data_IF_966688831754
#
_entry.id   IF_966688831754
#
_cell.length_a   1.000
_cell.length_b   1.000
_cell.length_c   1.000
_cell.angle_alpha   90.00
_cell.angle_beta   90.00
_cell.angle_gamma   90.00
#
_symmetry.space_group_name_H-M   'P 1'
#
loop_
_entity.id
_entity.type
_entity.pdbx_description
1 polymer ?
#
# COMPACT_ATOMS: atom_id res chain seq x y z
N UNK A 1 -32.71 3.24 15.40
CA UNK A 1 -32.56 1.73 15.31
C UNK A 1 -32.94 1.97 13.73
N UNK A 2 -32.37 1.71 12.99
CA UNK A 2 -32.20 0.93 12.22
C UNK A 2 -31.59 0.86 11.09
N UNK A 3 -30.59 -0.20 11.28
CA UNK A 3 -29.35 -1.23 10.91
C UNK A 3 -28.61 -0.51 9.58
N UNK A 4 -27.21 -0.05 10.03
CA UNK A 4 -26.66 0.53 8.17
C UNK A 4 -25.83 -1.18 8.35
N UNK A 5 -26.18 -2.07 8.18
CA UNK A 5 -25.76 -3.75 8.16
C UNK A 5 -25.43 -4.09 6.59
N UNK A 6 -25.70 -3.23 5.60
CA UNK A 6 -24.98 -3.56 4.18
C UNK A 6 -23.43 -3.41 3.84
N UNK A 7 -23.03 -2.88 4.54
CA UNK A 7 -21.69 -2.47 4.05
C UNK A 7 -20.84 -3.86 4.79
N UNK A 8 -21.15 -3.87 6.17
CA UNK A 8 -20.52 -4.90 6.78
C UNK A 8 -20.95 -6.26 6.42
N UNK A 9 -22.09 -6.36 5.91
CA UNK A 9 -22.53 -7.66 5.23
C UNK A 9 -21.67 -8.11 3.81
N UNK A 10 -21.20 -6.94 3.29
CA UNK A 10 -20.31 -6.68 1.90
C UNK A 10 -19.04 -7.49 2.41
N UNK A 11 -18.28 -6.81 3.26
CA UNK A 11 -16.98 -7.21 4.22
C UNK A 11 -17.48 -9.06 4.58
N UNK A 12 -18.40 -9.02 5.06
CA UNK A 12 -18.58 -10.12 5.47
C UNK A 12 -19.04 -11.38 4.76
N UNK A 13 -19.09 -11.06 3.42
CA UNK A 13 -19.98 -12.28 2.62
C UNK A 13 -18.85 -12.26 1.60
N UNK A 14 -17.78 -11.13 1.49
CA UNK A 14 -16.78 -11.32 0.63
C UNK A 14 -16.06 -12.50 1.71
N UNK A 15 -15.65 -12.59 2.94
CA UNK A 15 -15.18 -13.12 3.87
C UNK A 15 -15.68 -15.04 3.41
N UNK A 16 -17.02 -15.25 3.36
CA UNK A 16 -17.33 -16.55 3.52
C UNK A 16 -17.45 -16.95 1.68
N UNK A 17 -17.27 -16.21 1.00
CA UNK A 17 -16.91 -16.67 -0.41
C UNK A 17 -15.67 -16.91 -0.86
N UNK A 18 -14.65 -16.77 -0.28
CA UNK A 18 -13.52 -17.16 0.15
C UNK A 18 -13.26 -18.38 0.53
N UNK A 19 -13.63 -18.77 1.82
CA UNK A 19 -13.53 -20.41 2.57
C UNK A 19 -14.45 -21.14 1.04
N UNK A 20 -14.84 -20.86 0.19
CA UNK A 20 -15.12 -22.26 -1.31
C UNK A 20 -14.57 -22.42 -2.76
N UNK A 21 -13.14 -21.35 -2.32
CA UNK A 21 -12.23 -21.46 -3.53
C UNK A 21 -11.25 -22.31 -2.68
N UNK A 22 -11.07 -22.70 -1.61
CA UNK A 22 -9.70 -23.41 -1.28
C UNK A 22 -9.54 -24.79 -1.67
N UNK A 23 -11.01 -25.48 -1.99
CA UNK A 23 -11.03 -26.82 -2.78
C UNK A 23 -10.55 -27.24 -3.92
N UNK A 24 -10.32 -26.80 -4.66
CA UNK A 24 -9.87 -26.79 -5.91
C UNK A 24 -8.61 -26.61 -6.60
N UNK A 25 -7.76 -26.19 -5.73
CA UNK A 25 -6.23 -25.79 -7.02
C UNK A 25 -5.25 -26.46 -6.20
N UNK A 26 -5.00 -28.38 -6.65
CA UNK A 26 -3.94 -28.79 -6.32
C UNK A 26 -3.76 -29.65 -8.08
N UNK A 27 -3.00 -28.91 -8.57
CA UNK A 27 -2.53 -30.51 -9.42
C UNK A 27 -1.53 -29.43 -10.71
N UNK A 28 -0.16 -29.41 -10.52
CA UNK A 28 1.09 -29.96 -11.24
C UNK A 28 1.36 -28.92 -12.30
N UNK A 29 2.63 -28.51 -12.00
CA UNK A 29 3.73 -27.96 -13.09
C UNK A 29 4.42 -28.97 -13.65
N UNK A 30 4.66 -29.05 -14.91
CA UNK A 30 5.87 -29.40 -15.89
C UNK A 30 6.68 -28.37 -17.01
N UNK A 31 7.99 -28.23 -16.73
CA UNK A 31 8.53 -27.96 -17.56
C UNK A 31 8.74 -28.29 -18.94
N UNK A 32 8.96 -27.83 -20.29
CA UNK A 32 10.13 -28.07 -21.36
C UNK A 32 9.75 -27.22 -22.19
N UNK A 33 10.97 -26.42 -22.45
CA UNK A 33 11.62 -25.86 -24.04
C UNK A 33 12.87 -25.82 -24.05
N UNK A 34 13.45 -26.39 -25.66
CA UNK A 34 14.59 -26.94 -25.69
C UNK A 34 15.24 -25.69 -26.14
N UNK A 35 16.88 -25.46 -25.35
CA UNK A 35 17.98 -25.06 -26.04
C UNK A 35 18.29 -24.99 -27.67
N UNK A 36 17.97 -24.18 -28.20
CA UNK A 36 18.37 -23.74 -29.83
C UNK A 36 20.12 -22.89 -29.90
N UNK A 37 20.71 -23.31 -30.33
CA UNK A 37 22.70 -22.86 -30.27
C UNK A 37 22.27 -21.76 -31.63
N UNK A 38 22.64 -20.58 -31.58
CA UNK A 38 22.44 -19.70 -32.49
C UNK A 38 24.27 -19.25 -32.35
N UNK A 39 24.48 -19.02 -33.82
CA UNK A 39 26.33 -19.22 -33.49
C UNK A 39 25.91 -16.98 -34.02
N UNK A 40 27.26 -16.46 -32.75
CA UNK A 40 27.34 -15.45 -33.05
C UNK A 40 28.39 -14.67 -33.96
N UNK A 41 27.71 -14.02 -34.48
CA UNK A 41 28.53 -13.03 -35.74
C UNK A 41 29.02 -12.03 -34.79
N UNK A 42 30.17 -11.98 -35.41
CA UNK A 42 31.50 -10.81 -34.26
C UNK A 42 30.38 -9.25 -34.96
N UNK A 43 30.06 -8.59 -33.95
CA UNK A 43 29.92 -6.85 -34.71
C UNK A 43 30.94 -6.07 -34.46
N UNK A 44 31.21 -5.36 -35.64
CA UNK A 44 31.52 -4.61 -36.35
C UNK A 44 32.26 -3.57 -35.12
N UNK A 45 33.38 -2.87 -34.79
CA UNK A 45 34.35 -1.79 -33.85
C UNK A 45 32.93 -0.60 -33.79
N UNK A 46 32.18 -0.22 -34.90
CA UNK A 46 31.29 1.16 -34.72
C UNK A 46 29.51 0.37 -33.71
N UNK A 47 29.69 -1.08 -33.83
CA UNK A 47 28.78 -1.49 -33.23
C UNK A 47 29.16 -1.57 -31.22
N UNK A 48 30.13 -1.99 -31.10
CA UNK A 48 31.15 -2.25 -29.86
C UNK A 48 30.97 -0.60 -29.20
N UNK A 49 30.93 0.33 -29.67
CA UNK A 49 31.45 1.67 -29.51
C UNK A 49 29.53 1.93 -29.04
N UNK A 50 28.94 1.36 -29.34
CA UNK A 50 27.43 1.81 -29.30
C UNK A 50 26.58 1.28 -28.23
N UNK A 51 27.18 0.16 -27.55
CA UNK A 51 27.02 -0.52 -26.44
C UNK A 51 26.93 0.22 -25.37
N UNK A 52 25.72 1.61 -25.33
CA UNK A 52 25.52 2.23 -23.57
C UNK A 52 25.89 1.09 -22.34
N UNK A 53 27.16 1.10 -22.00
CA UNK A 53 27.65 0.52 -20.86
C UNK A 53 26.45 0.78 -20.14
N UNK A 54 26.17 -0.83 -19.81
CA UNK A 54 24.97 -1.24 -18.21
C UNK A 54 25.72 -0.72 -17.33
N UNK A 55 26.80 -0.08 -17.11
CA UNK A 55 27.58 0.00 -16.26
C UNK A 55 27.58 1.93 -15.56
N UNK A 56 26.98 2.31 -16.80
CA UNK A 56 26.62 4.08 -16.68
C UNK A 56 25.52 4.23 -15.86
N UNK A 57 24.35 3.25 -15.48
CA UNK A 57 23.33 3.44 -14.72
C UNK A 57 23.32 3.82 -12.97
N UNK A 58 24.83 3.22 -12.73
CA UNK A 58 25.18 4.00 -11.40
C UNK A 58 24.52 4.73 -10.43
N UNK A 59 24.21 6.17 -11.31
CA UNK A 59 23.68 7.57 -11.05
C UNK A 59 22.31 7.30 -10.54
N UNK A 60 21.64 6.41 -11.27
CA UNK A 60 20.28 6.00 -11.17
C UNK A 60 19.95 5.14 -10.32
N UNK A 61 20.41 4.93 -9.06
CA UNK A 61 20.53 3.90 -8.42
C UNK A 61 20.99 4.29 -6.91
N UNK A 62 20.07 4.24 -6.03
CA UNK A 62 20.13 4.72 -4.44
C UNK A 62 20.24 3.46 -3.22
N UNK A 63 20.80 3.43 -2.34
CA UNK A 63 20.93 2.38 -1.91
C UNK A 63 20.73 2.49 0.00
N UNK A 64 19.73 2.57 0.51
CA UNK A 64 19.85 2.20 2.00
C UNK A 64 19.23 1.26 3.16
N UNK A 65 20.44 0.58 3.07
CA UNK A 65 21.38 -0.55 4.20
C UNK A 65 20.21 -0.19 5.30
N UNK A 66 19.10 -1.12 5.68
CA UNK A 66 19.22 -2.57 5.45
C UNK A 66 18.02 -2.93 4.40
N UNK A 67 17.90 -1.67 3.90
CA UNK A 67 16.22 -1.93 3.24
C UNK A 67 16.43 -2.21 1.61
N UNK A 68 17.57 -2.13 0.95
CA UNK A 68 17.97 -2.36 -0.26
C UNK A 68 18.07 -0.90 -1.32
N UNK A 69 18.26 -1.12 -2.45
CA UNK A 69 18.87 -0.15 -3.42
C UNK A 69 17.20 0.36 -4.67
N UNK A 70 17.24 1.11 -4.27
CA UNK A 70 16.10 1.86 -5.33
C UNK A 70 16.67 2.79 -6.66
N UNK A 71 16.10 2.32 -7.45
CA UNK A 71 15.85 2.59 -9.17
C UNK A 71 15.24 3.87 -9.92
N UNK A 72 15.69 4.70 -10.03
CA UNK A 72 14.84 5.54 -10.54
C UNK A 72 14.61 5.75 -12.18
N UNK A 73 14.88 4.89 -12.74
CA UNK A 73 14.34 4.62 -13.98
C UNK A 73 13.10 3.75 -14.39
N UNK A 74 13.11 3.24 -15.63
CA UNK A 74 12.10 2.51 -16.41
C UNK A 74 12.14 1.05 -15.27
N UNK A 75 11.03 0.65 -14.63
CA UNK A 75 9.65 1.05 -14.66
C UNK A 75 9.19 2.35 -13.74
N UNK A 76 10.19 2.60 -13.16
CA UNK A 76 9.95 4.00 -11.78
C UNK A 76 9.81 5.41 -12.81
N UNK A 77 9.95 5.63 -13.90
CA UNK A 77 9.96 6.65 -14.43
C UNK A 77 9.27 6.51 -16.16
N UNK A 78 8.44 6.88 -16.83
CA UNK A 78 8.08 6.75 -17.83
C UNK A 78 6.83 8.08 -18.10
N UNK A 79 5.62 8.02 -19.04
CA UNK A 79 4.69 8.75 -19.13
C UNK A 79 3.61 9.17 -17.85
N UNK A 80 3.73 8.23 -17.59
CA UNK A 80 2.39 8.29 -16.36
C UNK A 80 3.47 8.42 -15.27
N UNK A 81 4.67 8.56 -15.31
CA UNK A 81 5.35 8.87 -13.49
C UNK A 81 6.43 9.78 -14.42
N UNK A 82 6.68 10.87 -14.83
CA UNK A 82 7.51 11.63 -15.73
C UNK A 82 8.28 12.77 -14.89
N UNK A 83 7.80 12.28 -13.28
CA UNK A 83 9.27 12.68 -12.30
C UNK A 83 9.67 11.54 -11.72
N UNK A 84 10.38 11.03 -11.15
CA UNK A 84 11.48 10.21 -10.78
C UNK A 84 12.14 10.76 -9.75
N UNK A 85 12.58 10.52 -8.60
CA UNK A 85 13.21 10.60 -7.48
C UNK A 85 13.07 9.70 -6.63
N UNK A 86 14.80 9.63 -6.20
CA UNK A 86 14.92 8.56 -4.75
C UNK A 86 13.77 9.02 -3.44
N UNK A 87 13.82 7.84 -3.18
CA UNK A 87 13.33 8.37 -1.92
C UNK A 87 14.16 9.17 -0.83
N UNK A 88 13.23 9.67 0.06
CA UNK A 88 13.71 10.37 1.34
C UNK A 88 15.04 9.20 2.28
N UNK A 89 15.70 10.19 3.06
CA UNK A 89 16.65 9.37 3.75
C UNK A 89 15.55 8.19 4.86
N UNK A 90 16.18 6.86 5.60
CA UNK A 90 15.34 6.72 5.78
C UNK A 90 14.74 7.37 7.55
N UNK A 91 15.97 8.25 7.71
CA UNK A 91 15.78 8.80 9.21
C UNK A 91 15.00 10.33 8.98
N UNK A 92 14.73 10.24 7.44
CA UNK A 92 13.75 12.05 7.57
C UNK A 92 12.72 11.88 7.22
N UNK A 93 12.12 10.51 7.04
CA UNK A 93 11.02 9.58 6.68
C UNK A 93 10.70 9.34 8.26
N UNK A 94 10.92 8.50 8.72
CA UNK A 94 10.92 8.03 10.66
C UNK A 94 9.34 7.14 10.62
N UNK A 95 9.11 5.83 9.99
CA UNK A 95 7.98 5.68 10.13
C UNK A 95 7.67 5.02 11.57
N UNK A 96 7.01 5.42 11.99
CA UNK A 96 6.77 4.76 13.43
C UNK A 96 5.74 3.65 13.43
N UNK A 97 5.62 2.77 14.35
CA UNK A 97 4.84 1.65 14.41
C UNK A 97 4.06 1.67 15.18
N UNK A 98 2.85 1.72 15.76
CA UNK A 98 2.27 1.69 17.10
C UNK A 98 1.24 0.56 16.77
N UNK A 99 1.68 -0.48 17.90
CA UNK A 99 0.93 -1.83 17.98
C UNK A 99 -0.38 -1.53 19.01
N UNK A 100 -1.60 -1.73 18.81
CA UNK A 100 -2.79 -1.74 19.46
C UNK A 100 -3.38 -3.13 19.26
N UNK A 101 -4.04 -3.63 20.52
CA UNK A 101 -4.90 -5.01 20.92
C UNK A 101 -6.00 -4.34 22.31
N UNK A 102 -6.84 -5.21 22.09
CA UNK A 102 -7.83 -5.30 22.77
C UNK A 102 -7.70 -4.77 24.51
N UNK A 103 -6.19 -5.25 24.87
CA UNK A 103 -6.20 -4.69 26.40
C UNK A 103 -5.00 -3.88 26.59
N UNK A 104 -4.78 -3.20 24.96
CA UNK A 104 -3.46 -1.91 25.60
C UNK A 104 -4.30 -1.00 24.63
N UNK A 105 -5.15 -0.47 24.44
CA UNK A 105 -5.86 0.29 23.56
C UNK A 105 -5.46 2.05 23.79
N UNK A 106 -5.40 1.90 25.12
CA UNK A 106 -5.16 2.94 25.80
C UNK A 106 -3.46 3.39 26.30
N UNK A 107 -2.75 2.78 26.04
CA UNK A 107 -1.51 2.63 26.27
C UNK A 107 -0.93 1.93 24.92
N UNK A 108 -0.95 2.51 23.88
CA UNK A 108 -0.12 1.40 22.66
C UNK A 108 1.19 1.78 23.29
N UNK A 109 1.37 0.47 22.37
CA UNK A 109 3.41 -0.02 22.66
C UNK A 109 3.77 -0.09 21.06
N UNK A 110 5.22 1.05 21.27
CA UNK A 110 5.53 0.89 19.98
C UNK A 110 6.98 -0.10 19.31
N UNK A 111 6.70 -0.44 18.46
CA UNK A 111 7.38 -1.29 17.82
C UNK A 111 8.59 -0.90 16.85
N UNK A 112 9.83 -1.28 17.15
CA UNK A 112 11.13 -0.39 16.42
C UNK A 112 11.63 -2.30 15.45
N UNK A 113 11.77 -1.24 14.27
CA UNK A 113 12.64 -2.52 13.20
C UNK A 113 13.94 -2.14 14.41
N UNK A 114 14.28 -3.56 13.80
CA UNK A 114 16.09 -4.09 14.19
C UNK A 114 15.86 -3.94 16.07
N UNK A 115 15.55 -3.13 16.96
CA UNK A 115 15.35 -3.84 18.04
C UNK A 115 14.06 -4.79 18.59
N UNK A 116 14.38 -5.87 18.29
CA UNK A 116 13.72 -7.15 18.64
C UNK A 116 13.10 -6.91 20.10
N UNK A 117 13.60 -6.63 21.19
CA UNK A 117 12.98 -6.48 22.28
C UNK A 117 11.64 -5.81 22.53
N UNK A 118 11.38 -4.91 21.28
CA UNK A 118 9.89 -4.30 21.73
C UNK A 118 9.06 -5.07 21.36
N UNK A 119 9.52 -5.96 19.80
CA UNK A 119 8.73 -6.71 19.97
C UNK A 119 8.42 -8.32 20.51
N UNK A 120 9.40 -8.44 20.95
CA UNK A 120 9.44 -9.39 22.37
C UNK A 120 7.92 -9.29 23.32
N UNK A 121 8.63 -7.83 23.53
CA UNK A 121 7.65 -7.16 24.64
C UNK A 121 5.85 -7.19 24.82
N UNK A 122 6.07 -6.83 23.15
CA UNK A 122 4.50 -6.46 22.78
C UNK A 122 3.86 -7.72 23.03
N UNK A 123 2.24 -7.61 23.50
CA UNK A 123 1.41 -8.58 23.85
C UNK A 123 0.87 -9.08 22.83
N UNK A 124 1.80 -9.53 22.38
CA UNK A 124 0.66 -10.22 20.94
C UNK A 124 -0.19 -11.19 20.88
N UNK A 125 -1.56 -10.97 19.94
CA UNK A 125 -2.37 -12.74 20.48
C UNK A 125 -1.62 -13.34 19.03
N UNK A 126 -0.78 -14.20 19.24
CA UNK A 126 0.41 -14.98 18.37
C UNK A 126 -0.73 -16.03 17.34
N UNK A 127 -2.25 -16.38 17.65
CA UNK A 127 -3.28 -16.70 16.76
C UNK A 127 -3.63 -16.21 16.00
N UNK A 128 -4.08 -14.95 16.54
CA UNK A 128 -4.89 -14.27 16.10
C UNK A 128 -4.38 -13.35 15.07
N UNK A 129 -5.62 -12.51 13.82
CA UNK A 129 -4.86 -11.60 12.95
C UNK A 129 -3.95 -10.70 13.12
N UNK A 130 -3.29 -9.85 12.09
CA UNK A 130 -2.33 -8.59 12.05
C UNK A 130 -3.04 -8.19 11.39
N UNK A 131 -3.36 -7.13 11.73
CA UNK A 131 -4.06 -5.86 10.78
C UNK A 131 -2.81 -4.53 10.37
N UNK A 132 -1.90 -4.44 9.31
CA UNK A 132 -1.24 -3.37 9.13
C UNK A 132 -2.09 -1.64 8.58
N UNK A 133 -2.32 -0.96 9.33
CA UNK A 133 -2.97 0.67 8.56
C UNK A 133 -2.27 1.30 7.86
N UNK A 134 -2.04 1.43 7.08
CA UNK A 134 -1.13 2.70 6.29
C UNK A 134 -1.71 4.01 5.71
N UNK A 135 -1.32 4.81 6.11
CA UNK A 135 -2.23 6.35 5.81
C UNK A 135 -1.76 6.93 4.55
N UNK A 136 -2.13 7.36 4.01
CA UNK A 136 -2.22 8.03 2.35
C UNK A 136 -1.23 9.49 2.36
N UNK A 137 -1.32 9.95 1.62
CA UNK A 137 -0.54 11.83 0.70
C UNK A 137 -1.62 12.77 1.75
N UNK A 138 -0.41 13.52 2.72
CA UNK A 138 -1.01 14.32 3.76
C UNK A 138 -2.17 13.94 4.94
N UNK A 139 -1.53 12.72 5.16
CA UNK A 139 -2.27 12.11 6.21
C UNK A 139 -1.17 11.68 7.15
N UNK A 140 -2.17 10.99 8.26
CA UNK A 140 -0.87 10.39 9.46
C UNK A 140 -1.93 9.63 10.53
N UNK A 141 -0.83 8.75 11.40
CA UNK A 141 -1.81 7.51 12.04
C UNK A 141 -2.84 8.17 13.18
N UNK A 142 -2.46 9.61 13.30
CA UNK A 142 -3.67 9.65 14.37
C UNK A 142 -4.88 10.54 13.99
N UNK A 143 -4.66 10.29 12.31
CA UNK A 143 -6.47 10.89 11.80
C UNK A 143 -7.49 9.82 12.17
N UNK A 144 -8.47 10.53 12.41
CA UNK A 144 -9.79 9.87 12.60
C UNK A 144 -10.10 8.74 12.00
N UNK A 145 -9.67 8.67 10.51
CA UNK A 145 -10.61 7.20 10.14
C UNK A 145 -9.49 5.84 10.09
N UNK A 146 -8.36 6.07 10.75
CA UNK A 146 -7.11 5.60 10.89
C UNK A 146 -7.15 4.80 12.34
N UNK A 147 -7.35 5.77 13.08
CA UNK A 147 -8.17 5.46 14.88
C UNK A 147 -9.10 4.47 15.06
N UNK A 148 -10.46 4.97 13.91
CA UNK A 148 -11.50 4.59 13.81
C UNK A 148 -11.59 2.99 13.47
N UNK A 149 -10.76 2.73 12.03
CA UNK A 149 -10.55 1.32 11.69
C UNK A 149 -10.30 0.53 12.81
N UNK A 150 -8.70 0.99 13.50
CA UNK A 150 -8.40 0.38 14.45
C UNK A 150 -8.94 -0.16 15.50
N UNK A 151 -9.91 1.13 16.33
CA UNK A 151 -10.70 0.54 17.38
C UNK A 151 -12.23 -0.09 16.90
N UNK A 152 -12.15 -0.30 15.58
CA UNK A 152 -13.57 -0.99 14.93
C UNK A 152 -13.34 -2.50 15.01
N UNK A 153 -12.05 -2.85 14.12
CA UNK A 153 -11.59 -4.13 14.12
C UNK A 153 -11.12 -4.95 15.60
N UNK A 154 -10.50 -3.93 16.65
CA UNK A 154 -10.47 -4.27 17.97
C UNK A 154 -12.04 -4.73 18.44
N UNK A 155 -12.51 -3.69 17.88
CA UNK A 155 -14.32 -4.60 19.12
C UNK A 155 -15.22 -5.61 17.86
N UNK A 156 -14.69 -5.73 17.26
CA UNK A 156 -15.16 -7.10 16.13
C UNK A 156 -14.38 -8.07 16.17
N UNK A 157 -13.39 -7.81 16.34
CA UNK A 157 -12.04 -9.20 16.50
C UNK A 157 -10.98 -9.09 17.68
N UNK A 158 -10.87 -10.05 17.77
CA UNK A 158 -9.77 -10.52 18.74
C UNK A 158 -8.37 -10.22 18.39
N UNK A 159 -7.98 -9.57 17.62
CA UNK A 159 -6.85 -9.30 16.51
C UNK A 159 -5.39 -8.13 17.23
N UNK A 160 -4.83 -8.50 16.71
CA UNK A 160 -3.07 -7.15 16.54
C UNK A 160 -3.75 -6.77 15.37
N UNK A 161 -3.57 -4.82 15.45
CA UNK A 161 -3.31 -3.62 14.91
C UNK A 161 -2.39 -3.14 15.33
N UNK A 162 -1.32 -2.97 14.06
CA UNK A 162 -0.47 -2.15 14.01
C UNK A 162 -0.53 -0.98 13.02
N UNK A 163 -0.44 0.34 13.08
CA UNK A 163 -0.50 1.46 12.54
C UNK A 163 0.82 2.01 12.18
N UNK A 164 0.75 1.92 10.79
CA UNK A 164 2.08 2.37 9.91
C UNK A 164 1.85 3.68 10.23
N UNK A 165 2.78 4.91 11.01
CA UNK A 165 2.34 6.40 10.75
C UNK A 165 3.99 6.69 10.03
N UNK A 166 3.99 6.91 8.93
CA UNK A 166 5.16 7.25 7.77
C UNK A 166 4.89 9.05 7.74
N UNK A 167 4.28 10.01 8.46
CA UNK A 167 3.88 11.06 8.06
C UNK A 167 4.77 12.00 7.71
N UNK A 168 6.05 11.63 8.06
CA UNK A 168 7.71 12.01 7.96
C UNK A 168 7.83 12.53 6.13
N UNK A 169 7.14 11.42 5.75
CA UNK A 169 7.64 10.72 4.64
C UNK A 169 6.31 11.07 3.50
N UNK A 170 5.14 11.47 4.36
CA UNK A 170 3.69 11.78 3.04
C UNK A 170 3.04 12.91 3.21
N UNK A 171 3.96 13.76 3.33
CA UNK A 171 3.81 15.10 3.08
C UNK A 171 4.50 15.52 1.73
N UNK A 172 4.42 17.06 1.17
CA UNK A 172 5.09 17.21 -0.29
C UNK A 172 6.48 17.58 -0.15
N UNK A 173 6.66 17.45 -1.84
CA UNK A 173 5.95 17.46 -2.89
C UNK A 173 5.22 16.01 -3.11
N UNK A 174 4.22 16.03 -3.95
CA UNK A 174 3.68 14.64 -4.03
C UNK A 174 4.27 13.58 -4.73
N UNK A 175 4.95 14.02 -5.48
CA UNK A 175 6.29 13.33 -6.45
C UNK A 175 7.42 12.37 -5.18
N UNK A 176 7.92 13.06 -4.56
CA UNK A 176 8.59 12.73 -3.07
C UNK A 176 8.03 12.03 -1.87
N UNK A 177 6.90 11.69 -1.74
CA UNK A 177 5.22 10.99 -1.12
C UNK A 177 5.43 9.76 -1.75
N UNK A 178 5.35 9.94 -3.07
CA UNK A 178 5.29 8.98 -3.74
C UNK A 178 6.34 7.56 -4.23
N UNK A 179 7.21 8.82 -4.54
CA UNK A 179 9.01 8.08 -3.99
C UNK A 179 9.38 7.11 -2.25
N UNK A 180 8.98 7.87 -1.47
CA UNK A 180 8.52 7.66 0.10
C UNK A 180 7.96 6.59 0.23
N UNK A 181 7.03 5.78 -0.73
CA UNK A 181 6.17 4.73 -0.68
C UNK A 181 7.17 3.29 -0.57
N UNK A 182 8.02 3.52 -1.76
CA UNK A 182 8.69 2.26 -1.82
C UNK A 182 9.50 2.49 -0.74
N UNK A 183 10.37 3.20 -0.27
CA UNK A 183 11.40 2.93 1.09
C UNK A 183 10.35 2.53 1.81
N UNK A 184 9.30 3.31 2.75
CA UNK A 184 7.76 2.80 3.39
C UNK A 184 7.87 1.23 3.77
N UNK A 185 7.55 0.74 2.24
CA UNK A 185 6.91 -0.37 1.89
C UNK A 185 8.08 -1.64 2.23
N UNK A 186 9.28 -0.88 1.89
CA UNK A 186 10.43 -2.11 2.37
C UNK A 186 10.78 -2.10 3.72
N UNK A 187 10.52 -0.89 4.37
CA UNK A 187 10.91 -0.84 5.81
C UNK A 187 9.86 -1.66 6.13
N UNK A 188 8.71 -1.44 6.33
CA UNK A 188 7.52 -2.14 6.71
C UNK A 188 7.60 -3.58 6.62
N UNK A 189 8.29 -3.99 5.39
CA UNK A 189 7.97 -5.16 5.28
C UNK A 189 9.34 -5.97 6.01
N UNK A 190 10.12 -5.40 6.22
CA UNK A 190 11.61 -5.64 7.26
C UNK A 190 11.21 -6.13 8.86
N UNK A 191 9.89 -5.00 9.34
CA UNK A 191 9.04 -5.24 10.74
C UNK A 191 8.51 -6.18 10.51
N UNK A 192 7.81 -6.61 8.86
CA UNK A 192 6.52 -7.54 9.19
C UNK A 192 7.53 -8.90 9.44
N UNK A 193 8.36 -9.17 8.76
CA UNK A 193 9.82 -10.38 8.48
C UNK A 193 9.96 -10.41 10.02
N UNK A 194 10.45 -9.19 11.08
CA UNK A 194 10.59 -9.37 12.51
C UNK A 194 9.07 -9.39 13.17
N UNK A 195 8.38 -9.41 12.52
CA UNK A 195 7.15 -9.66 13.28
C UNK A 195 6.75 -11.23 13.09
N UNK A 196 7.19 -11.93 11.93
CA UNK A 196 6.97 -13.15 11.85
C UNK A 196 8.16 -13.85 12.68
N UNK A 197 9.56 -13.99 12.50
CA UNK A 197 10.54 -14.50 13.10
C UNK A 197 10.64 -14.18 14.80
N UNK A 198 10.06 -12.90 15.44
CA UNK A 198 10.36 -12.72 16.92
C UNK A 198 9.02 -12.54 17.22
N UNK A 199 8.09 -12.04 16.78
CA UNK A 199 6.64 -11.65 17.14
C UNK A 199 6.00 -13.24 17.04
N UNK A 200 6.60 -14.41 16.34
CA UNK A 200 5.28 -15.85 16.23
C UNK A 200 4.20 -15.43 15.13
N UNK A 201 4.40 -14.60 14.57
CA UNK A 201 3.02 -14.37 13.64
C UNK A 201 2.97 -15.00 12.31
N UNK A 202 2.13 -15.71 12.01
CA UNK A 202 1.74 -16.38 10.50
C UNK A 202 1.64 -14.99 9.47
N UNK A 203 2.10 -15.14 8.83
CA UNK A 203 2.49 -14.54 7.85
C UNK A 203 0.76 -14.97 6.86
N UNK A 204 0.22 -15.76 6.77
CA UNK A 204 -0.77 -15.95 6.41
C UNK A 204 -2.60 -15.22 7.25
N UNK A 205 -1.74 -14.91 8.40
CA UNK A 205 -2.65 -13.59 9.14
C UNK A 205 -2.53 -12.61 9.35
N UNK A 206 -1.21 -12.08 8.43
CA UNK A 206 -1.43 -10.72 8.15
C UNK A 206 -1.91 -9.83 7.12
N UNK A 207 -2.91 -8.55 7.24
CA UNK A 207 -3.81 -7.81 6.07
C UNK A 207 -3.02 -6.71 6.29
N UNK A 208 -3.01 -6.33 5.20
CA UNK A 208 -2.54 -4.74 4.90
C UNK A 208 -3.48 -4.19 4.34
N UNK A 209 -4.32 -3.22 5.30
CA UNK A 209 -5.23 -1.84 4.81
C UNK A 209 -4.29 -0.59 4.47
N UNK A 210 -4.21 0.06 3.47
CA UNK A 210 -3.82 0.96 2.79
C UNK A 210 -4.66 1.93 2.30
N UNK A 211 -4.56 3.24 2.14
CA UNK A 211 -5.56 4.18 1.72
C UNK A 211 -4.70 5.05 1.03
N UNK A 212 -5.03 5.61 -0.40
CA UNK A 212 -4.81 6.34 -1.71
C UNK A 212 -3.23 6.08 -1.44
N UNK A 213 -2.20 6.40 -1.47
CA UNK A 213 -0.55 5.94 -1.83
C UNK A 213 -0.01 4.89 -0.35
N UNK A 214 -1.11 4.88 0.40
CA UNK A 214 -0.89 3.25 1.36
C UNK A 214 -1.13 2.52 0.70
N UNK A 215 -2.15 2.34 0.02
CA UNK A 215 -2.82 0.81 -0.70
C UNK A 215 -1.47 0.48 -1.69
N UNK A 216 -0.53 1.59 -2.30
CA UNK A 216 0.82 1.21 -3.28
C UNK A 216 1.39 0.71 -2.04
N UNK A 217 1.78 1.44 -1.03
CA UNK A 217 2.61 1.03 0.08
C UNK A 217 2.70 -0.52 0.31
N UNK A 218 1.28 -1.06 0.28
CA UNK A 218 1.18 -2.27 0.70
C UNK A 218 1.33 -3.12 0.33
N UNK A 219 1.23 -2.72 -1.34
CA UNK A 219 1.80 -3.70 -2.32
C UNK A 219 3.62 -3.66 -2.04
N UNK A 220 4.21 -2.46 -2.10
CA UNK A 220 5.67 -2.95 -1.87
C UNK A 220 6.33 -3.37 -0.90
N UNK A 221 5.00 -3.49 0.65
CA UNK A 221 5.17 -4.18 1.83
C UNK A 221 5.10 -6.01 1.40
N UNK A 222 4.16 -6.36 0.42
CA UNK A 222 3.88 -7.65 -0.50
C UNK A 222 4.80 -8.11 -1.19
N UNK A 223 5.08 -7.13 -1.75
CA UNK A 223 6.34 -7.56 -2.89
C UNK A 223 7.70 -7.95 -1.91
N UNK A 224 7.72 -7.02 -1.27
CA UNK A 224 9.44 -7.01 -0.69
C UNK A 224 9.44 -8.30 -0.16
N UNK A 225 8.38 -8.60 1.10
CA UNK A 225 8.45 -9.56 1.68
C UNK A 225 8.37 -10.66 1.09
N UNK A 226 7.91 -11.08 -0.22
CA UNK A 226 7.96 -11.98 -1.42
C UNK A 226 9.58 -12.62 -1.29
N UNK A 227 9.82 -10.94 -2.34
CA UNK A 227 11.40 -11.47 -3.00
C UNK A 227 12.41 -11.72 -2.17
N UNK A 228 12.70 -10.53 -1.01
CA UNK A 228 13.70 -10.69 0.27
C UNK A 228 13.57 -11.59 1.17
N UNK A 229 12.67 -11.71 1.51
CA UNK A 229 12.24 -12.79 2.83
C UNK A 229 11.53 -13.61 2.36
N UNK A 230 11.23 -13.94 1.49
CA UNK A 230 10.29 -15.13 1.15
C UNK A 230 9.52 -15.98 1.97
N UNK A 231 8.56 -14.92 2.34
CA UNK A 231 6.92 -15.12 3.29
C UNK A 231 6.01 -14.19 2.11
N UNK A 232 4.70 -14.64 1.94
CA UNK A 232 3.89 -14.07 1.21
C UNK A 232 2.62 -13.27 2.34
N UNK A 233 2.40 -11.96 2.32
CA UNK A 233 1.09 -11.43 2.71
C UNK A 233 0.10 -12.69 2.11
N UNK A 234 -0.72 -12.75 3.88
CA UNK A 234 -2.20 -13.70 3.42
C UNK A 234 -3.03 -12.22 2.77
N UNK A 235 -3.05 -11.19 3.19
CA UNK A 235 -4.18 -10.63 2.86
C UNK A 235 -3.96 -8.40 2.62
N UNK A 236 -4.23 -8.23 1.50
CA UNK A 236 -4.58 -6.90 0.85
C UNK A 236 -5.55 -6.23 1.04
N UNK A 237 -5.82 -5.19 1.59
CA UNK A 237 -7.11 -4.37 0.89
C UNK A 237 -6.50 -3.02 0.63
N UNK A 238 -6.40 -2.51 -0.69
CA UNK A 238 -6.31 -0.73 -1.11
C UNK A 238 -7.84 -0.27 -1.00
N UNK A 239 -7.69 0.93 -0.06
CA UNK A 239 -8.70 1.68 0.17
C UNK A 239 -8.44 2.87 -1.07
N UNK A 240 -9.27 2.89 -1.98
CA UNK A 240 -9.42 3.95 -3.28
C UNK A 240 -7.76 4.23 -3.36
N UNK A 241 -6.91 3.70 -4.42
CA UNK A 241 -5.41 3.50 -4.80
C UNK A 241 -5.37 4.89 -5.54
N UNK A 242 -4.04 5.31 -4.95
CA UNK A 242 -4.02 6.77 -5.57
C UNK A 242 -3.49 6.40 -7.51
N UNK A 243 -4.26 6.91 -8.00
CA UNK A 243 -4.31 7.44 -10.12
C UNK A 243 -2.76 7.69 -10.04
N UNK A 244 -2.75 9.13 -9.39
CA UNK A 244 -1.35 9.84 -10.05
C UNK A 244 -0.43 9.35 -9.74
N UNK A 245 0.68 8.90 -10.97
CA UNK A 245 2.08 8.27 -10.55
C UNK A 245 2.22 6.60 -11.06
N UNK A 246 0.61 6.16 -10.76
CA UNK A 246 0.59 4.86 -10.10
C UNK A 246 -0.75 4.07 -11.76
N UNK A 247 -1.26 4.70 -12.04
CA UNK A 247 -2.08 4.57 -13.36
C UNK A 247 -1.19 3.81 -14.40
N UNK A 248 -1.66 3.16 -14.96
CA UNK A 248 -1.24 2.87 -16.26
C UNK A 248 0.79 2.66 -16.35
N UNK A 249 0.79 2.09 -15.33
CA UNK A 249 2.41 1.67 -15.01
C UNK A 249 2.41 0.20 -14.61
N UNK A 250 3.56 -0.31 -14.97
CA UNK A 250 4.04 -1.61 -14.28
C UNK A 250 3.17 -2.13 -13.20
N UNK A 251 3.25 -3.11 -13.34
CA UNK A 251 2.53 -3.93 -12.01
C UNK A 251 3.44 -3.88 -10.64
N UNK A 252 4.69 -3.77 -11.24
CA UNK A 252 5.99 -3.72 -10.16
C UNK A 252 5.69 -1.68 -9.51
N UNK A 253 5.07 -1.33 -9.78
CA UNK A 253 4.85 0.10 -9.82
C UNK A 253 3.92 0.55 -8.70
N UNK A 254 2.93 -0.10 -8.67
CA UNK A 254 1.63 0.15 -8.21
C UNK A 254 0.87 -1.25 -6.99
N UNK A 255 -0.34 -0.90 -6.57
CA UNK A 255 -0.79 -2.33 -6.14
C UNK A 255 -1.40 -3.46 -7.34
N UNK A 256 -1.28 -4.21 -7.36
CA UNK A 256 -1.31 -5.92 -8.47
C UNK A 256 -1.79 -6.97 -7.40
N UNK A 257 -2.41 -8.17 -8.12
CA UNK A 257 -2.49 -9.19 -7.22
C UNK A 257 -1.80 -9.38 -7.27
N UNK A 258 -0.70 -9.63 -7.29
CA UNK A 258 0.47 -10.82 -6.57
C UNK A 258 0.81 -10.37 -5.67
N UNK A 259 0.61 -9.32 -5.43
CA UNK A 259 1.55 -8.48 -4.04
C UNK A 259 0.87 -9.09 -2.62
N UNK A 260 -0.18 -9.93 -2.60
CA UNK A 260 -0.35 -10.71 -1.82
C UNK A 260 -1.53 -12.15 -1.61
N UNK A 261 -1.32 -12.78 -1.05
CA UNK A 261 -2.36 -14.62 -1.49
C UNK A 261 -3.78 -13.79 -2.14
N UNK A 262 -4.52 -12.30 -1.22
CA UNK A 262 -5.80 -12.37 -1.55
C UNK A 262 -5.56 -10.98 -1.86
N UNK A 263 -6.26 -9.88 -2.67
CA UNK A 263 -5.98 -8.78 -2.51
C UNK A 263 -7.17 -8.04 -3.58
N UNK A 264 -7.88 -6.94 -2.66
CA UNK A 264 -8.93 -6.36 -3.18
C UNK A 264 -8.98 -4.92 -3.02
N UNK A 265 -9.48 -4.93 -4.03
CA UNK A 265 -9.30 -2.84 -3.61
C UNK A 265 -11.03 -2.33 -3.78
N UNK A 266 -11.19 -1.19 -3.56
CA UNK A 266 -12.58 -0.42 -3.47
C UNK A 266 -12.04 0.67 -3.54
N UNK A 267 -12.63 1.26 -4.84
CA UNK A 267 -12.82 2.58 -5.98
C UNK A 267 -13.85 3.57 -5.29
N UNK A 268 -13.27 4.47 -4.72
CA UNK A 268 -14.71 5.55 -4.58
C UNK A 268 -14.61 7.10 -4.56
N UNK A 269 -13.63 7.30 -5.58
CA UNK A 269 -13.05 8.42 -6.21
C UNK A 269 -12.36 8.67 -7.40
N UNK A 270 -12.86 7.55 -8.39
CA UNK A 270 -12.04 7.29 -9.39
C UNK A 270 -12.88 8.41 -11.16
N UNK A 271 -12.77 9.67 -10.46
CA UNK A 271 -13.42 10.05 -11.60
C UNK A 271 -12.02 10.90 -12.30
N UNK A 272 -12.28 11.29 -13.20
CA UNK A 272 -11.22 12.06 -13.89
C UNK A 272 -10.30 13.06 -13.31
N UNK A 273 -9.07 13.28 -13.23
CA UNK A 273 -8.35 14.11 -12.34
C UNK A 273 -8.66 15.37 -12.38
N UNK A 274 -8.91 16.04 -13.80
CA UNK A 274 -9.42 17.13 -14.43
C UNK A 274 -10.76 17.59 -13.87
N UNK A 275 -11.71 17.04 -13.13
CA UNK A 275 -12.72 16.55 -12.12
C UNK A 275 -12.12 16.44 -11.02
N UNK A 276 -11.51 16.13 -10.39
CA UNK A 276 -11.07 16.18 -9.03
C UNK A 276 -10.54 14.99 -8.37
N UNK A 277 -11.02 14.20 -9.10
CA UNK A 277 -10.83 12.56 -8.76
C UNK A 277 -9.15 12.32 -8.22
N UNK A 278 -9.22 11.37 -7.68
CA UNK A 278 -8.12 10.95 -6.85
C UNK A 278 -7.62 9.83 -7.13
N UNK A 279 -8.54 8.99 -7.32
CA UNK A 279 -8.39 7.47 -7.02
C UNK A 279 -7.95 6.57 -8.71
N UNK A 280 -7.62 5.56 -8.05
CA UNK A 280 -7.07 4.71 -9.82
C UNK A 280 -8.51 4.12 -10.49
N UNK A 281 -8.99 3.88 -11.85
CA UNK A 281 -10.27 3.65 -12.03
C UNK A 281 -10.05 2.17 -12.23
N UNK A 282 -8.81 1.64 -12.94
CA UNK A 282 -7.91 0.58 -13.46
C UNK A 282 -8.57 -0.62 -12.50
N UNK A 283 -8.38 -1.55 -12.34
CA UNK A 283 -8.75 -2.78 -11.46
C UNK A 283 -7.34 -2.97 -11.54
N UNK A 284 -6.85 -3.61 -9.68
CA UNK A 284 -5.30 -3.60 -9.43
C UNK A 284 -5.13 -4.58 -8.17
N UNK A 285 -6.75 -5.33 -8.16
CA UNK A 285 -6.85 -6.27 -7.22
C UNK A 285 -7.33 -7.80 -7.62
N UNK A 286 -7.58 -9.00 -7.07
CA UNK A 286 -8.54 -10.07 -7.38
C UNK A 286 -9.81 -9.65 -7.54
N UNK A 287 -10.08 -8.46 -6.55
CA UNK A 287 -11.68 -8.52 -6.59
C UNK A 287 -11.69 -6.69 -6.22
N UNK A 288 -11.72 -6.20 -7.49
CA UNK A 288 -12.34 -4.58 -7.25
C UNK A 288 -13.87 -4.19 -6.80
N UNK A 289 -13.84 -3.68 -6.10
CA UNK A 289 -14.94 -3.18 -6.05
C UNK A 289 -15.70 -1.77 -6.32
N UNK A 290 -16.08 -1.11 -6.95
CA UNK A 290 -16.97 0.38 -7.21
C UNK A 290 -18.12 0.69 -7.17
N UNK A 291 -18.47 0.59 -5.67
CA UNK A 291 -19.52 1.06 -4.72
C UNK A 291 -20.03 2.45 -5.91
N UNK A 292 -21.52 2.60 -5.95
CA UNK A 292 -21.87 3.70 -6.35
C UNK A 292 -21.25 3.93 -7.93
N UNK A 293 -20.62 2.81 -8.62
CA UNK A 293 -19.75 3.37 -10.02
C UNK A 293 -18.51 3.61 -9.74
N UNK A 294 -18.20 4.07 -8.33
CA UNK A 294 -16.21 4.07 -8.22
C UNK A 294 -15.72 5.40 -8.31
N UNK A 295 -17.23 6.83 -8.37
CA UNK A 295 -16.70 7.97 -8.36
C UNK A 295 -17.60 8.65 -7.71
N UNK A 296 -18.77 8.90 -7.92
CA UNK A 296 -19.36 9.54 -7.03
C UNK A 296 -20.68 8.98 -5.58
N UNK A 297 -19.78 9.13 -4.74
CA UNK A 297 -20.00 8.79 -3.20
C UNK A 297 -21.60 9.50 -2.94
N UNK A 298 -22.61 8.66 -2.97
CA UNK A 298 -24.08 9.89 -1.85
C UNK A 298 -23.30 10.44 -1.20
N UNK A 299 -23.81 11.87 -0.82
CA UNK A 299 -23.30 12.53 0.39
C UNK A 299 -22.43 13.40 0.33
N UNK A 300 -21.40 13.09 -0.74
CA UNK A 300 -19.90 13.65 -0.87
C UNK A 300 -19.95 14.37 -2.03
N UNK A 301 -20.24 15.57 -1.91
CA UNK A 301 -20.92 17.05 -2.74
C UNK A 301 -19.72 17.40 -3.09
N UNK A 302 -18.25 17.67 -2.53
CA UNK A 302 -17.06 18.04 -3.11
C UNK A 302 -16.14 17.27 -3.66
N UNK A 303 -15.71 17.47 -4.93
CA UNK A 303 -14.34 17.02 -5.18
C UNK A 303 -13.46 17.62 -4.53
N UNK A 304 -11.85 16.97 -4.97
CA UNK A 304 -10.62 17.98 -4.54
C UNK A 304 -10.62 19.22 -4.94
N UNK A 305 -11.02 19.73 -6.08
CA UNK A 305 -11.05 21.13 -6.89
C UNK A 305 -12.19 22.22 -6.05
N UNK A 306 -13.16 21.57 -5.95
CA UNK A 306 -14.26 22.30 -4.98
C UNK A 306 -13.39 22.60 -3.83
N UNK A 307 -12.79 21.61 -2.59
CA UNK A 307 -12.25 21.91 -1.65
C UNK A 307 -10.68 22.87 -1.82
N UNK A 308 -10.12 22.82 -3.14
CA UNK A 308 -8.60 23.78 -3.73
C UNK A 308 -9.37 25.06 -4.08
N UNK A 309 -10.64 25.35 -4.08
CA UNK A 309 -11.13 26.60 -4.88
C UNK A 309 -11.66 26.65 -3.04
N UNK A 310 -12.24 26.12 -2.46
CA UNK A 310 -12.67 27.00 -0.75
C UNK A 310 -11.43 27.70 -0.20
N UNK A 311 -10.09 26.82 -0.38
CA UNK A 311 -8.97 26.60 0.17
C UNK A 311 -8.23 28.13 -0.54
N UNK A 312 -8.85 29.04 -1.19
CA UNK A 312 -7.91 29.78 -2.08
C UNK A 312 -7.09 29.35 -2.87
N UNK A 313 -7.22 28.54 -3.98
CA UNK A 313 -6.40 27.76 -4.80
C UNK A 313 -5.25 27.25 -3.92
N UNK A 314 -4.90 27.05 -3.01
CA UNK A 314 -4.12 25.82 -2.48
C UNK A 314 -4.67 24.59 -2.08
N UNK A 315 -3.43 24.17 -3.18
CA UNK A 315 -3.62 22.73 -3.27
C UNK A 315 -3.36 21.62 -2.15
N UNK A 316 -2.38 22.09 -0.94
CA UNK A 316 -2.49 21.23 -0.37
C UNK A 316 -3.37 21.80 1.26
N UNK A 317 -3.95 22.33 0.93
CA UNK A 317 -5.46 22.82 1.84
C UNK A 317 -6.09 21.97 1.60
N UNK A 318 -6.99 22.04 -0.06
CA UNK A 318 -7.51 21.38 -0.46
C UNK A 318 -7.84 20.37 -0.36
N UNK A 319 -6.53 19.43 -0.54
CA UNK A 319 -6.34 18.06 -0.41
C UNK A 319 -6.33 17.66 0.87
N UNK A 320 -6.24 18.37 2.09
CA UNK A 320 -5.91 18.18 3.46
C UNK A 320 -7.49 18.34 3.51
N UNK A 321 -8.46 19.04 3.22
CA UNK A 321 -9.85 19.57 3.63
C UNK A 321 -10.63 18.13 2.88
N UNK A 322 -10.05 17.57 1.31
CA UNK A 322 -10.79 16.53 0.93
C UNK A 322 -9.93 15.04 1.34
N UNK A 323 -9.58 14.97 1.80
CA UNK A 323 -9.25 14.19 2.29
C UNK A 323 -9.32 13.89 4.08
N UNK A 324 -9.71 15.15 4.52
CA UNK A 324 -10.47 14.92 5.85
C UNK A 324 -12.39 14.43 5.63
N UNK A 325 -12.72 14.76 4.22
CA UNK A 325 -13.85 14.26 3.51
C UNK A 325 -13.91 12.93 3.27
N UNK A 326 -12.83 12.56 2.13
CA UNK A 326 -12.97 11.57 1.89
C UNK A 326 -12.90 10.06 3.05
N UNK A 327 -12.04 10.52 4.10
CA UNK A 327 -12.20 9.79 5.39
C UNK A 327 -12.86 9.33 5.68
N UNK A 328 -14.34 10.63 5.14
CA UNK A 328 -16.09 10.27 5.58
C UNK A 328 -16.61 8.87 5.34
N UNK A 329 -15.80 8.80 3.93
CA UNK A 329 -16.58 7.35 3.09
C UNK A 329 -16.74 6.26 3.99
N UNK A 330 -15.27 5.92 4.45
CA UNK A 330 -14.96 4.94 5.24
C UNK A 330 -15.26 5.01 7.39
N UNK A 331 -15.86 6.00 7.74
CA UNK A 331 -15.90 6.04 8.71
C UNK A 331 -17.83 6.98 9.20
N UNK A 332 -18.46 7.27 8.16
CA UNK A 332 -19.96 7.72 8.31
C UNK A 332 -20.13 8.42 7.14
N UNK A 333 -20.80 8.32 5.90
CA UNK A 333 -21.56 8.50 5.42
C UNK A 333 -21.40 10.07 5.13
N UNK A 334 -21.15 10.52 4.62
CA UNK A 334 -21.03 11.70 4.61
C UNK A 334 -22.31 12.84 4.57
N UNK A 335 -22.38 13.22 5.74
CA UNK A 335 -23.31 14.02 5.40
C UNK A 335 -22.88 15.27 6.09
N UNK A 336 -23.03 16.55 5.36
CA UNK A 336 -23.21 17.90 5.29
C UNK A 336 -22.52 18.66 6.57
#
# INVERSE_FOLDING_TARGET
MFVNGTMLILAYTANMMATLAEKNASLALDNSVQKINVSTTTLSPEEQENQLDLEDQWHMWRCFEPYGCFYIGSPWSGENRPVSTFPARPDEINPRYVFYSRDNEDQPHELKIDKHETIRQAPFRKKADLYLIIHGFLDNGDKTWVMRTMKELLQREDCNVVIVNWIGGAGPPYTQAVANTRLVGAMTARLAYQLIKVGDIDPMKMHCIGHSLGAHTCGYVGYTLRQKYEHSLGRITGLDPAEPHFSNTSTMVRLDPTDAVFVTAIHTDGSPFISGGLGITQPVAHIDFYPNGGRNQPGCNEGVLNSITLERGSFFRGELSFSFHASFVFSNNCIN
#
